data_IF_563410054671
#
_entry.id   IF_563410054671
#
_cell.length_a   1.000
_cell.length_b   1.000
_cell.length_c   1.000
_cell.angle_alpha   90.00
_cell.angle_beta   90.00
_cell.angle_gamma   90.00
#
_symmetry.space_group_name_H-M   'P 1'
#
loop_
_entity.id
_entity.type
_entity.pdbx_description
1 polymer ?
#
# COMPACT_ATOMS: atom_id res chain seq x y z
N UNK A 1 3.20 -36.32 5.15
CA UNK A 1 2.52 -35.68 4.65
C UNK A 1 2.57 -35.50 2.63
N UNK A 2 1.81 -35.61 1.93
CA UNK A 2 1.84 -35.75 0.41
C UNK A 2 0.74 -36.35 -0.16
N UNK A 3 0.82 -36.69 -1.90
CA UNK A 3 -0.02 -36.81 -2.77
C UNK A 3 0.78 -38.61 -2.71
N UNK A 4 -0.34 -39.58 -2.65
CA UNK A 4 -0.57 -40.96 -2.69
C UNK A 4 -0.18 -41.00 -4.17
N UNK A 5 1.07 -42.06 -4.17
CA UNK A 5 1.10 -42.77 -5.83
C UNK A 5 0.04 -43.56 -6.01
N UNK A 6 -0.74 -43.34 -7.35
CA UNK A 6 -2.24 -44.40 -7.70
C UNK A 6 -1.17 -45.82 -8.02
N UNK A 7 -0.89 -46.26 -7.32
CA UNK A 7 0.09 -47.52 -7.40
C UNK A 7 -0.31 -48.19 -6.59
N UNK A 8 -0.50 -50.03 -7.28
CA UNK A 8 -0.94 -50.62 -6.35
C UNK A 8 0.39 -52.40 -6.73
N UNK A 9 0.82 -53.38 -6.24
CA UNK A 9 1.58 -54.09 -6.41
C UNK A 9 0.69 -55.25 -6.04
N UNK A 10 0.87 -56.22 -7.22
CA UNK A 10 0.35 -57.78 -7.10
C UNK A 10 0.79 -58.50 -5.91
N UNK A 11 0.19 -59.73 -5.12
CA UNK A 11 1.17 -59.89 -3.73
C UNK A 11 0.28 -61.93 -4.77
N UNK A 12 2.08 -62.47 -5.11
CA UNK A 12 1.74 -63.71 -5.84
C UNK A 12 1.07 -64.53 -4.77
N UNK A 13 1.13 -65.96 -5.02
CA UNK A 13 0.51 -67.21 -4.33
C UNK A 13 1.35 -67.25 -2.88
N UNK A 14 2.48 -67.13 -3.14
CA UNK A 14 3.94 -67.45 -2.17
C UNK A 14 3.67 -66.11 -0.58
N UNK A 15 2.68 -65.04 -1.21
CA UNK A 15 2.65 -63.96 0.17
C UNK A 15 3.84 -63.06 -0.77
N UNK A 16 4.87 -62.95 -1.37
CA UNK A 16 5.85 -62.04 -2.09
C UNK A 16 4.89 -61.02 -2.91
N UNK A 17 5.56 -59.80 -2.75
CA UNK A 17 5.06 -58.41 -3.53
C UNK A 17 6.08 -58.47 -4.41
N UNK A 18 5.39 -58.63 -5.80
CA UNK A 18 5.83 -58.56 -7.15
C UNK A 18 6.28 -56.89 -7.59
N UNK A 19 6.70 -55.86 -7.38
CA UNK A 19 7.17 -54.51 -7.51
C UNK A 19 7.89 -54.07 -9.26
N UNK A 20 7.67 -55.39 -9.45
CA UNK A 20 8.63 -55.42 -11.43
C UNK A 20 7.21 -54.82 -12.06
N UNK A 21 5.90 -55.24 -12.08
CA UNK A 21 4.49 -55.04 -12.99
C UNK A 21 3.37 -54.15 -11.96
N UNK A 22 4.10 -52.84 -11.66
CA UNK A 22 2.80 -52.43 -10.78
C UNK A 22 0.86 -52.41 -11.52
N UNK A 23 0.27 -51.92 -10.65
CA UNK A 23 -1.05 -52.18 -11.41
C UNK A 23 -1.38 -50.31 -10.82
N UNK A 24 -1.50 -49.66 -12.38
CA UNK A 24 -2.09 -48.57 -11.88
C UNK A 24 -3.40 -48.01 -11.90
N UNK A 25 -3.87 -46.82 -11.41
CA UNK A 25 -5.44 -46.61 -11.28
C UNK A 25 -5.39 -45.58 -12.69
N UNK A 26 -6.78 -45.92 -13.20
CA UNK A 26 -7.01 -45.59 -14.82
C UNK A 26 -7.73 -43.81 -14.46
N UNK A 27 -7.17 -42.96 -15.55
CA UNK A 27 -7.20 -41.26 -15.36
C UNK A 27 -8.83 -40.98 -14.88
N UNK A 28 -9.46 -41.82 -14.93
CA UNK A 28 -11.08 -41.30 -14.67
C UNK A 28 -11.27 -41.66 -13.55
N UNK A 29 -10.31 -42.23 -12.45
CA UNK A 29 -10.45 -42.57 -11.43
C UNK A 29 -9.63 -41.89 -10.08
N UNK A 30 -8.77 -40.68 -10.71
CA UNK A 30 -8.18 -40.06 -9.97
C UNK A 30 -9.36 -38.80 -9.55
N UNK A 31 -8.97 -38.71 -8.30
CA UNK A 31 -8.23 -38.86 -7.06
C UNK A 31 -7.71 -40.42 -6.39
N UNK A 32 -7.16 -41.32 -6.16
CA UNK A 32 -7.38 -42.19 -5.62
C UNK A 32 -5.72 -42.52 -4.32
N UNK A 33 -6.41 -42.91 -3.66
CA UNK A 33 -5.65 -43.42 -1.96
C UNK A 33 -4.87 -45.05 -1.79
N UNK A 34 -3.87 -45.56 -2.80
CA UNK A 34 -3.68 -46.97 -2.80
C UNK A 34 -4.08 -47.45 -0.87
N UNK A 35 -3.78 -46.97 -0.02
CA UNK A 35 -3.76 -47.26 1.43
C UNK A 35 -5.37 -47.42 1.82
N UNK A 36 -6.21 -47.23 1.00
CA UNK A 36 -8.01 -47.50 1.31
C UNK A 36 -8.72 -48.05 0.02
N UNK A 37 -7.83 -47.29 -0.96
CA UNK A 37 -8.95 -48.18 -2.20
C UNK A 37 -8.21 -48.78 -2.80
N UNK A 38 -9.21 -49.68 -3.98
CA UNK A 38 -9.12 -50.83 -4.43
C UNK A 38 -8.18 -50.94 -6.10
N UNK A 39 -7.33 -51.87 -6.73
CA UNK A 39 -7.44 -51.68 -7.98
C UNK A 39 -8.10 -52.49 -8.33
N UNK A 40 -8.31 -52.16 -9.82
CA UNK A 40 -9.49 -52.94 -10.67
C UNK A 40 -9.42 -54.71 -10.95
N UNK A 41 -10.66 -54.92 -10.63
CA UNK A 41 -10.28 -56.64 -10.76
C UNK A 41 -10.30 -57.47 -9.55
N UNK A 42 -10.14 -56.80 -8.22
CA UNK A 42 -9.56 -56.68 -6.88
C UNK A 42 -11.16 -56.41 -6.06
N UNK A 43 -10.62 -57.04 -4.95
CA UNK A 43 -11.84 -57.02 -3.17
C UNK A 43 -11.58 -56.12 -2.58
N UNK A 44 -11.67 -55.56 -1.58
CA UNK A 44 -10.79 -55.09 -0.65
C UNK A 44 -9.89 -56.07 0.63
N UNK A 45 -10.73 -57.19 0.64
CA UNK A 45 -10.35 -58.41 1.24
C UNK A 45 -9.39 -59.13 1.25
N UNK A 46 -8.71 -58.62 -0.37
CA UNK A 46 -7.45 -59.09 -0.82
C UNK A 46 -6.82 -58.23 -0.69
N UNK A 47 -6.50 -57.38 0.23
CA UNK A 47 -5.36 -56.50 0.70
C UNK A 47 -4.56 -57.13 1.59
N UNK A 48 -2.93 -57.73 0.70
CA UNK A 48 -2.08 -58.41 2.01
C UNK A 48 -2.35 -59.44 2.20
N UNK A 49 -3.04 -60.53 1.18
CA UNK A 49 -3.15 -61.91 0.76
C UNK A 49 -2.65 -62.38 0.34
N UNK A 50 -2.03 -63.76 -0.26
CA UNK A 50 -1.72 -63.92 -1.66
C UNK A 50 -2.56 -64.59 -2.82
N UNK A 51 -2.19 -64.32 -3.89
CA UNK A 51 -2.96 -63.69 -4.99
C UNK A 51 -3.75 -62.46 -5.10
N UNK A 52 -3.88 -61.60 -4.33
CA UNK A 52 -4.30 -60.50 -3.81
C UNK A 52 -3.25 -59.23 -4.56
N UNK A 53 -3.25 -58.28 -3.42
CA UNK A 53 -2.70 -56.97 -3.46
C UNK A 53 -2.28 -55.84 -2.29
N UNK A 54 -0.72 -55.41 -2.45
CA UNK A 54 -0.43 -54.24 -1.97
C UNK A 54 -0.80 -52.94 -2.40
N UNK A 55 -0.87 -51.39 -1.60
CA UNK A 55 -1.14 -50.52 -2.17
C UNK A 55 0.49 -49.92 -2.01
N UNK A 56 1.05 -48.79 -2.81
CA UNK A 56 2.13 -48.19 -2.57
C UNK A 56 2.10 -47.06 -1.00
N UNK A 57 3.16 -47.30 -0.37
CA UNK A 57 3.46 -46.94 0.77
C UNK A 57 3.66 -45.64 0.43
N UNK A 58 4.58 -45.15 -0.42
CA UNK A 58 5.09 -43.62 -0.68
C UNK A 58 3.78 -43.06 -0.84
N UNK A 59 4.58 -41.93 -0.48
CA UNK A 59 3.77 -40.77 -1.41
C UNK A 59 4.72 -39.23 -1.73
N UNK A 60 3.98 -38.90 -2.83
CA UNK A 60 4.83 -37.64 -3.14
C UNK A 60 5.10 -36.39 -2.42
N UNK A 61 6.13 -35.89 -2.32
CA UNK A 61 6.19 -34.79 -1.81
C UNK A 61 5.46 -33.70 -1.77
N UNK A 62 4.99 -32.73 -1.40
CA UNK A 62 3.59 -32.04 -0.89
C UNK A 62 4.42 -30.61 -2.26
N UNK A 63 5.75 -30.51 -2.52
CA UNK A 63 5.89 -29.68 -3.47
C UNK A 63 5.57 -30.42 -5.12
N UNK A 64 5.29 -31.48 -5.21
CA UNK A 64 4.89 -32.27 -6.44
C UNK A 64 3.51 -31.33 -6.77
N UNK A 65 3.06 -30.89 -5.81
CA UNK A 65 1.19 -30.56 -5.86
C UNK A 65 1.21 -28.44 -5.88
N UNK A 66 2.33 -28.22 -5.19
CA UNK A 66 2.67 -27.23 -5.19
C UNK A 66 3.33 -26.72 -5.69
N UNK A 67 4.41 -26.78 -7.26
CA UNK A 67 4.58 -26.84 -8.25
C UNK A 67 3.52 -26.40 -9.12
N UNK A 68 2.07 -26.56 -9.23
CA UNK A 68 1.29 -27.11 -10.26
C UNK A 68 0.19 -25.88 -9.93
N UNK A 69 0.77 -24.98 -8.77
CA UNK A 69 0.11 -24.02 -7.80
C UNK A 69 -0.62 -22.58 -9.25
N UNK A 70 0.37 -22.10 -10.51
CA UNK A 70 -0.38 -21.52 -11.57
C UNK A 70 -1.06 -22.27 -12.17
N UNK A 71 -1.12 -23.67 -12.69
CA UNK A 71 -1.94 -23.91 -13.38
C UNK A 71 -3.13 -24.11 -12.83
N UNK A 72 -3.20 -24.77 -11.14
CA UNK A 72 -4.18 -24.52 -10.68
C UNK A 72 -5.38 -23.91 -10.26
N UNK A 73 -4.64 -22.62 -9.97
CA UNK A 73 -5.21 -21.22 -9.95
C UNK A 73 -5.67 -20.43 -11.09
N UNK A 74 -5.31 -21.11 -11.80
CA UNK A 74 -5.48 -20.43 -13.57
C UNK A 74 -6.66 -21.49 -14.11
N UNK A 75 -7.17 -22.32 -13.35
CA UNK A 75 -8.30 -23.39 -13.63
C UNK A 75 -7.89 -24.58 -14.95
N UNK A 76 -6.43 -24.91 -14.83
CA UNK A 76 -5.75 -26.08 -16.04
C UNK A 76 -7.02 -26.86 -16.39
N UNK A 77 -7.59 -27.43 -17.15
CA UNK A 77 -8.18 -28.25 -17.66
C UNK A 77 -9.76 -27.81 -17.32
N UNK A 78 -9.99 -27.46 -16.55
CA UNK A 78 -11.25 -26.84 -15.38
C UNK A 78 -12.24 -25.76 -16.28
N UNK A 79 -11.25 -24.58 -16.62
CA UNK A 79 -11.68 -23.59 -17.18
C UNK A 79 -10.90 -22.42 -18.27
N UNK A 80 -10.66 -23.65 -19.47
CA UNK A 80 -9.41 -23.01 -20.54
C UNK A 80 -10.07 -21.37 -20.80
N UNK A 81 -11.16 -21.00 -20.90
CA UNK A 81 -11.15 -19.32 -20.70
C UNK A 81 -10.14 -18.64 -19.74
N UNK A 82 -10.85 -19.08 -18.38
CA UNK A 82 -9.66 -18.47 -17.03
C UNK A 82 -8.46 -18.58 -17.77
N UNK A 83 -7.85 -20.00 -17.73
CA UNK A 83 -6.21 -20.35 -18.38
C UNK A 83 -5.78 -19.68 -19.38
N UNK A 84 -6.25 -19.20 -20.12
CA UNK A 84 -6.20 -19.06 -21.50
C UNK A 84 -5.96 -16.91 -20.69
N UNK A 85 -6.59 -16.93 -19.77
CA UNK A 85 -6.47 -15.15 -19.42
C UNK A 85 -5.45 -15.00 -18.60
N UNK A 86 -4.72 -16.13 -17.93
CA UNK A 86 -3.98 -15.53 -16.83
C UNK A 86 -3.10 -16.54 -16.44
N UNK A 87 -2.45 -17.73 -17.50
CA UNK A 87 -1.48 -18.26 -17.79
C UNK A 87 -0.55 -17.58 -18.86
N UNK A 88 0.56 -17.42 -18.83
CA UNK A 88 1.53 -17.25 -17.74
C UNK A 88 0.57 -15.93 -17.10
N UNK A 89 1.01 -16.33 -15.35
CA UNK A 89 0.65 -15.41 -14.90
C UNK A 89 1.79 -14.20 -14.46
N UNK A 90 1.42 -12.97 -14.03
CA UNK A 90 2.41 -11.66 -13.64
C UNK A 90 3.39 -11.77 -13.17
N UNK A 91 2.71 -11.42 -12.00
CA UNK A 91 4.19 -12.15 -10.61
C UNK A 91 3.75 -13.04 -9.54
N UNK A 92 5.29 -13.42 -9.38
CA UNK A 92 5.28 -14.49 -8.22
C UNK A 92 5.76 -14.13 -7.39
N UNK A 93 4.97 -13.49 -5.73
CA UNK A 93 5.71 -13.58 -4.70
C UNK A 93 6.25 -14.49 -4.05
N UNK A 94 7.58 -14.53 -3.86
CA UNK A 94 8.21 -15.89 -2.60
C UNK A 94 9.36 -15.07 -1.74
N UNK A 95 9.56 -16.09 -0.64
CA UNK A 95 11.11 -16.18 0.16
C UNK A 95 12.62 -16.80 -0.67
N UNK A 96 13.29 -16.37 -0.58
CA UNK A 96 14.44 -17.02 -1.34
C UNK A 96 14.53 -18.33 -0.59
N UNK A 97 13.90 -18.78 0.45
CA UNK A 97 14.32 -20.53 0.64
C UNK A 97 13.76 -21.58 0.02
N UNK A 98 13.04 -21.17 -0.78
CA UNK A 98 11.88 -21.89 -1.74
C UNK A 98 12.40 -22.11 -3.30
N UNK A 99 13.38 -21.33 -3.63
CA UNK A 99 13.93 -20.79 -5.04
C UNK A 99 14.24 -22.59 -5.93
N UNK A 100 14.70 -23.14 -4.78
CA UNK A 100 15.52 -24.44 -5.77
C UNK A 100 14.50 -25.62 -5.00
N UNK A 101 13.30 -25.48 -4.70
CA UNK A 101 12.22 -26.40 -4.08
C UNK A 101 10.81 -25.80 -4.98
N UNK A 102 10.11 -24.81 -4.45
CA UNK A 102 9.23 -24.49 -5.10
C UNK A 102 9.36 -23.70 -6.37
N UNK A 103 10.18 -22.83 -6.67
CA UNK A 103 10.24 -22.17 -7.92
C UNK A 103 11.11 -22.95 -9.13
N UNK A 104 11.72 -23.68 -8.82
CA UNK A 104 12.41 -24.66 -9.74
C UNK A 104 11.53 -25.97 -10.05
N UNK A 105 11.01 -26.28 -9.54
CA UNK A 105 9.96 -27.37 -9.78
C UNK A 105 8.58 -26.44 -10.55
N UNK A 106 8.34 -25.60 -10.11
CA UNK A 106 7.16 -24.76 -10.91
C UNK A 106 7.79 -24.35 -12.17
N UNK A 107 8.60 -23.97 -12.59
CA UNK A 107 9.61 -23.61 -13.58
C UNK A 107 9.81 -24.86 -14.44
N UNK A 108 10.24 -26.02 -14.06
CA UNK A 108 10.78 -27.40 -15.22
C UNK A 108 9.15 -27.86 -15.56
N UNK A 109 8.16 -27.99 -14.30
CA UNK A 109 6.70 -28.78 -15.37
C UNK A 109 6.08 -27.46 -15.68
N UNK A 110 6.08 -26.11 -15.51
CA UNK A 110 5.31 -25.24 -16.80
C UNK A 110 6.46 -25.00 -18.40
N UNK A 111 7.73 -25.39 -18.43
CA UNK A 111 8.12 -25.74 -19.20
C UNK A 111 7.81 -26.70 -20.60
N UNK A 112 8.08 -27.60 -19.62
CA UNK A 112 7.47 -29.46 -20.22
C UNK A 112 6.43 -29.72 -20.40
N UNK A 113 5.16 -28.71 -19.66
CA UNK A 113 4.08 -29.13 -20.20
C UNK A 113 3.76 -28.12 -21.36
N UNK A 114 3.95 -27.33 -20.99
CA UNK A 114 3.20 -25.65 -21.77
C UNK A 114 4.31 -25.25 -22.94
N UNK A 115 5.98 -25.30 -22.58
CA UNK A 115 6.63 -24.57 -23.11
C UNK A 115 6.53 -22.91 -22.68
N UNK A 116 6.18 -22.69 -22.05
CA UNK A 116 6.62 -21.72 -21.34
C UNK A 116 6.71 -20.97 -20.04
N UNK A 117 7.77 -20.57 -19.29
CA UNK A 117 7.75 -20.00 -18.28
C UNK A 117 6.27 -19.62 -17.04
N UNK A 118 6.33 -19.91 -16.18
CA UNK A 118 4.82 -19.95 -15.21
C UNK A 118 4.49 -18.27 -15.09
N UNK A 119 5.52 -17.44 -15.23
CA UNK A 119 4.99 -16.06 -14.81
C UNK A 119 6.30 -15.07 -15.33
N UNK A 120 5.91 -14.03 -15.87
CA UNK A 120 6.72 -13.30 -16.20
C UNK A 120 7.90 -12.29 -15.13
N UNK A 121 7.09 -12.00 -14.03
CA UNK A 121 8.12 -11.12 -12.84
C UNK A 121 8.27 -12.24 -11.53
N UNK A 122 9.64 -12.22 -10.82
CA UNK A 122 9.23 -12.69 -9.33
C UNK A 122 9.73 -12.13 -8.24
N UNK A 123 9.29 -11.81 -7.31
CA UNK A 123 9.39 -10.56 -6.05
C UNK A 123 9.94 -11.28 -5.37
N UNK A 124 11.32 -11.50 -5.16
CA UNK A 124 12.01 -12.18 -3.88
C UNK A 124 12.06 -11.47 -2.87
N UNK A 125 11.22 -12.11 -1.41
CA UNK A 125 11.25 -11.39 -0.18
C UNK A 125 12.60 -12.24 0.61
N UNK A 126 13.18 -11.13 1.48
CA UNK A 126 13.35 -11.62 2.95
C UNK A 126 12.93 -12.21 3.66
N UNK A 127 13.76 -12.80 4.95
CA UNK A 127 12.92 -13.64 6.07
C UNK A 127 12.43 -12.38 6.76
N UNK A 128 10.53 -12.87 7.52
CA UNK A 128 10.84 -12.16 8.39
C UNK A 128 11.14 -13.14 9.93
N UNK A 129 12.12 -11.73 10.86
CA UNK A 129 12.92 -12.09 11.73
C UNK A 129 12.11 -12.21 12.93
N UNK A 130 12.84 -12.79 14.34
CA UNK A 130 11.75 -12.00 15.43
C UNK A 130 12.15 -10.77 15.67
N UNK A 131 11.74 -10.43 17.03
CA UNK A 131 12.25 -8.89 17.15
C UNK A 131 13.68 -9.05 17.60
N UNK A 132 14.20 -9.98 18.07
CA UNK A 132 15.94 -10.26 18.51
C UNK A 132 16.88 -10.30 16.70
N UNK A 133 16.03 -10.15 15.93
CA UNK A 133 16.82 -10.18 14.46
C UNK A 133 17.55 -11.65 14.09
N UNK A 134 16.46 -13.00 14.76
CA UNK A 134 16.93 -13.94 14.31
C UNK A 134 15.95 -15.11 13.57
N UNK A 135 16.23 -15.29 12.76
CA UNK A 135 15.48 -16.28 11.87
C UNK A 135 14.32 -17.48 12.92
N UNK A 136 13.24 -17.17 12.78
CA UNK A 136 12.16 -17.68 13.44
C UNK A 136 11.91 -19.32 12.75
N UNK A 137 11.98 -20.32 13.84
CA UNK A 137 11.89 -21.21 13.86
C UNK A 137 10.50 -21.95 15.12
N UNK A 138 9.69 -23.46 14.75
CA UNK A 138 9.23 -23.95 15.59
C UNK A 138 9.89 -24.43 16.72
N UNK A 139 11.20 -24.96 16.63
CA UNK A 139 12.24 -25.86 17.87
C UNK A 139 12.57 -25.06 18.13
N UNK A 140 12.43 -23.61 18.04
CA UNK A 140 13.58 -22.44 18.93
C UNK A 140 12.19 -21.79 19.65
N UNK A 141 11.35 -22.17 19.30
CA UNK A 141 10.40 -21.79 20.28
C UNK A 141 9.80 -20.07 20.33
N UNK A 142 10.28 -19.51 18.98
CA UNK A 142 10.47 -17.95 18.53
C UNK A 142 9.66 -17.37 17.47
N UNK A 143 8.32 -18.10 17.72
CA UNK A 143 7.86 -18.51 16.20
C UNK A 143 6.62 -16.62 16.81
N UNK A 144 7.15 -15.87 16.03
CA UNK A 144 5.60 -14.45 16.18
C UNK A 144 4.74 -15.13 15.17
N UNK A 145 2.99 -15.15 15.29
CA UNK A 145 2.20 -15.11 15.18
C UNK A 145 1.51 -14.27 14.41
N UNK A 146 0.62 -13.96 13.28
CA UNK A 146 0.45 -12.26 13.11
C UNK A 146 -1.11 -12.34 13.65
N UNK A 147 -1.83 -13.56 14.28
CA UNK A 147 -3.11 -12.72 15.11
C UNK A 147 -2.88 -12.20 16.54
N UNK A 148 -2.17 -12.45 17.17
CA UNK A 148 -1.89 -11.21 18.44
C UNK A 148 -1.49 -10.30 18.31
N UNK A 149 -0.61 -9.35 17.09
CA UNK A 149 -0.40 -8.54 16.31
C UNK A 149 -1.70 -7.75 15.72
N UNK A 150 -2.66 -8.52 14.84
CA UNK A 150 -3.83 -8.04 14.47
C UNK A 150 -4.34 -7.03 15.59
N UNK A 151 -4.99 -8.33 16.32
CA UNK A 151 -5.60 -7.54 17.33
C UNK A 151 -5.49 -6.83 18.45
N UNK A 152 -4.26 -6.57 18.72
CA UNK A 152 -3.23 -5.53 19.54
C UNK A 152 -3.71 -3.99 18.72
N UNK A 153 -2.81 -4.13 17.47
CA UNK A 153 -2.49 -2.64 15.99
C UNK A 153 -3.58 -2.40 15.07
N UNK A 154 -4.27 -3.85 14.92
CA UNK A 154 -5.43 -3.46 14.04
C UNK A 154 -4.60 -3.79 12.73
N UNK A 155 -5.00 -4.19 11.30
CA UNK A 155 -4.74 -4.87 10.42
C UNK A 155 -3.92 -3.80 9.60
N UNK A 156 -4.46 -2.75 9.25
CA UNK A 156 -3.68 -1.66 9.08
C UNK A 156 -2.48 -1.26 9.04
N UNK A 157 -1.90 -1.57 10.77
CA UNK A 157 -1.08 -1.06 11.25
C UNK A 157 -0.17 -2.43 10.94
N UNK A 158 -0.40 -4.03 10.99
CA UNK A 158 0.80 -4.89 11.02
C UNK A 158 0.65 -4.88 8.66
N UNK A 159 -0.09 -4.39 8.03
CA UNK A 159 -0.06 -3.83 6.69
C UNK A 159 1.17 -2.76 6.30
N UNK A 160 1.51 -1.99 7.28
CA UNK A 160 1.93 -0.59 7.35
C UNK A 160 3.48 -1.22 7.68
N UNK A 161 3.43 -2.11 8.30
CA UNK A 161 5.25 -2.48 8.69
C UNK A 161 5.45 -3.54 7.50
N UNK A 162 4.51 -4.34 7.54
CA UNK A 162 4.95 -5.64 6.06
C UNK A 162 5.51 -5.05 4.69
N UNK A 163 4.57 -3.71 4.68
CA UNK A 163 4.95 -3.09 3.44
C UNK A 163 6.03 -1.91 3.27
N UNK A 164 6.20 -1.72 4.17
CA UNK A 164 7.93 -0.95 4.90
C UNK A 164 9.04 -1.84 4.86
N UNK A 165 8.98 -3.35 4.58
CA UNK A 165 10.07 -3.87 4.46
C UNK A 165 10.31 -3.83 2.54
N UNK A 166 11.78 -4.00 2.61
CA UNK A 166 11.95 -4.10 0.85
C UNK A 166 12.14 -5.18 0.31
N UNK A 167 11.90 -5.34 -0.85
CA UNK A 167 12.31 -6.56 -1.56
C UNK A 167 14.10 -7.46 -1.06
N UNK A 168 13.97 -8.24 -0.82
CA UNK A 168 15.01 -9.13 -0.99
C UNK A 168 16.19 -8.74 0.72
N UNK A 169 15.21 -8.23 0.99
CA UNK A 169 16.15 -7.82 2.54
C UNK A 169 15.22 -8.35 3.80
N UNK A 170 15.52 -9.09 5.11
CA UNK A 170 15.21 -9.57 6.06
C UNK A 170 14.89 -8.69 6.48
N UNK A 171 13.20 -8.62 7.16
CA UNK A 171 12.33 -7.40 8.19
C UNK A 171 12.07 -8.36 9.21
N UNK A 172 12.64 -7.50 10.57
CA UNK A 172 12.10 -8.26 11.85
C UNK A 172 10.50 -7.92 11.64
N UNK A 173 10.26 -8.32 12.87
CA UNK A 173 8.85 -8.09 14.03
C UNK A 173 9.12 -6.94 14.23
N UNK A 174 8.69 -6.00 14.48
CA UNK A 174 8.69 -4.62 15.07
C UNK A 174 7.27 -3.53 15.21
N UNK A 175 6.68 -3.74 16.52
CA UNK A 175 5.85 -3.18 17.01
C UNK A 175 5.62 -1.70 16.72
N UNK A 176 7.18 -1.20 16.91
CA UNK A 176 7.19 0.20 16.88
C UNK A 176 6.94 0.74 15.36
N UNK A 177 7.32 0.05 14.38
CA UNK A 177 6.40 0.00 12.71
C UNK A 177 5.38 0.18 12.77
N UNK A 178 4.57 -0.80 13.47
CA UNK A 178 3.04 -0.93 13.80
C UNK A 178 2.16 -0.27 14.48
N UNK A 179 2.86 0.76 15.57
CA UNK A 179 2.41 2.00 15.85
C UNK A 179 2.73 3.70 15.33
N UNK A 180 3.73 3.30 14.29
CA UNK A 180 3.11 4.26 12.65
C UNK A 180 2.79 4.01 12.15
N UNK A 181 2.35 2.93 11.91
CA UNK A 181 1.23 2.24 11.36
C UNK A 181 -0.44 3.14 10.93
N UNK A 182 -0.39 2.54 12.63
CA UNK A 182 -1.66 2.96 13.47
C UNK A 182 -2.13 4.04 13.44
N UNK A 183 -0.92 5.20 13.71
CA UNK A 183 -1.25 6.79 13.86
C UNK A 183 -1.50 7.58 12.56
N UNK A 184 -0.33 6.55 11.22
CA UNK A 184 -1.02 7.68 9.95
C UNK A 184 -2.05 6.79 9.81
N UNK A 185 -2.87 5.76 9.37
CA UNK A 185 -4.37 5.37 9.73
C UNK A 185 -5.10 6.65 10.13
N UNK A 186 -4.82 6.94 11.23
CA UNK A 186 -5.80 7.63 12.48
C UNK A 186 -5.58 8.89 11.83
N UNK A 187 -4.24 9.06 11.68
CA UNK A 187 -3.98 10.54 10.78
C UNK A 187 -5.43 11.05 9.54
N UNK A 188 -5.22 9.81 8.48
CA UNK A 188 -5.88 9.69 7.73
C UNK A 188 -7.58 9.84 7.78
N UNK A 189 -7.75 9.41 8.62
CA UNK A 189 -9.28 8.97 9.47
C UNK A 189 -9.50 11.02 9.58
N UNK A 190 -8.36 11.60 10.29
CA UNK A 190 -8.89 12.98 10.89
C UNK A 190 -8.75 13.53 10.15
N UNK A 191 -7.65 13.87 8.75
CA UNK A 191 -7.33 14.45 7.84
C UNK A 191 -9.14 14.67 7.09
N UNK A 192 -9.67 13.42 7.05
CA UNK A 192 -10.74 13.36 5.85
C UNK A 192 -11.70 13.91 6.24
N UNK A 193 -11.58 13.28 8.01
CA UNK A 193 -13.00 13.98 8.69
C UNK A 193 -12.71 15.83 8.46
N UNK A 194 -12.19 16.22 8.68
CA UNK A 194 -11.84 17.58 8.46
C UNK A 194 -12.11 18.25 6.68
N UNK A 195 -11.26 17.54 5.56
CA UNK A 195 -11.68 17.82 4.56
C UNK A 195 -13.27 17.93 3.81
N UNK A 196 -13.56 16.46 4.67
CA UNK A 196 -15.50 16.21 3.74
C UNK A 196 -16.31 16.82 5.00
N UNK A 197 -15.71 17.30 6.43
CA UNK A 197 -16.65 18.45 6.65
C UNK A 197 -16.72 19.63 6.34
N UNK A 198 -16.12 19.96 5.32
CA UNK A 198 -15.54 21.35 4.32
C UNK A 198 -16.49 21.70 3.40
N UNK A 199 -17.07 20.30 2.77
CA UNK A 199 -17.48 19.94 1.48
C UNK A 199 -19.21 20.10 2.05
N UNK A 200 -19.63 19.59 3.29
CA UNK A 200 -20.37 19.60 3.33
C UNK A 200 -21.62 20.80 3.60
N UNK A 201 -22.72 21.02 2.88
CA UNK A 201 -23.31 22.01 2.93
C UNK A 201 -24.48 22.36 4.22
N UNK A 202 -25.41 22.95 4.41
CA UNK A 202 -26.09 23.22 6.17
C UNK A 202 -27.12 22.14 6.10
N UNK A 203 -27.54 21.12 5.07
CA UNK A 203 -28.23 19.88 5.13
C UNK A 203 -27.53 18.53 5.20
N UNK A 204 -25.96 18.75 5.63
CA UNK A 204 -24.67 17.84 5.54
C UNK A 204 -24.86 16.99 4.07
N UNK A 205 -25.17 17.75 2.81
CA UNK A 205 -25.16 16.89 1.71
C UNK A 205 -23.64 17.45 1.33
N UNK A 206 -22.75 16.40 0.88
CA UNK A 206 -21.32 16.76 0.52
C UNK A 206 -21.91 17.63 -1.07
N UNK A 207 -21.24 18.85 -1.38
CA UNK A 207 -20.53 19.91 -2.50
C UNK A 207 -19.41 19.26 -2.69
N UNK A 208 -18.93 18.65 -3.90
CA UNK A 208 -17.28 18.88 -3.97
C UNK A 208 -17.49 19.64 -5.54
N UNK A 209 -16.73 20.76 -5.01
CA UNK A 209 -16.28 22.03 -6.48
C UNK A 209 -15.49 21.24 -7.20
N UNK A 210 -15.57 21.27 -8.98
CA UNK A 210 -14.48 20.66 -9.49
C UNK A 210 -13.43 20.96 -9.62
N UNK A 211 -12.55 20.26 -9.86
CA UNK A 211 -11.29 21.04 -9.80
C UNK A 211 -10.37 22.35 -10.82
N UNK A 212 -10.70 22.34 -11.79
CA UNK A 212 -11.30 23.53 -12.70
C UNK A 212 -11.19 25.00 -11.56
N UNK A 213 -12.53 25.08 -10.50
CA UNK A 213 -12.17 25.66 -9.67
C UNK A 213 -10.86 26.20 -9.14
N UNK A 214 -9.68 25.42 -8.83
CA UNK A 214 -8.19 25.62 -8.17
C UNK A 214 -7.90 26.65 -8.60
N UNK A 215 -7.88 27.48 -7.85
CA UNK A 215 -7.20 28.99 -8.59
C UNK A 215 -6.22 29.40 -7.83
N UNK A 216 -6.41 29.86 -6.31
CA UNK A 216 -5.21 29.95 -5.72
C UNK A 216 -4.26 29.50 -5.71
N UNK A 217 -2.67 30.21 -5.85
CA UNK A 217 -1.17 29.86 -6.15
C UNK A 217 -0.91 28.36 -5.39
N UNK A 218 -1.14 28.73 -3.79
CA UNK A 218 -0.54 27.63 -2.49
C UNK A 218 -1.31 26.15 -3.07
N UNK A 219 -2.89 25.94 -3.43
CA UNK A 219 -3.91 25.00 -4.11
C UNK A 219 -3.06 24.47 -4.98
N UNK A 220 -2.79 24.84 -6.12
CA UNK A 220 -2.09 25.02 -7.36
C UNK A 220 -0.82 24.24 -7.30
N UNK A 221 0.12 24.89 -6.07
CA UNK A 221 1.37 24.02 -5.89
C UNK A 221 0.82 22.58 -5.08
N UNK A 222 0.40 22.88 -4.41
CA UNK A 222 0.10 21.13 -3.36
C UNK A 222 -0.32 20.72 -4.45
N UNK A 223 -1.36 20.85 -5.56
CA UNK A 223 -2.01 19.39 -6.39
C UNK A 223 -0.66 19.18 -7.44
N UNK A 224 0.39 19.88 -7.86
CA UNK A 224 1.51 19.94 -8.51
C UNK A 224 2.22 19.04 -7.62
N UNK A 225 2.57 19.02 -6.45
CA UNK A 225 3.37 18.13 -5.95
C UNK A 225 2.88 17.31 -5.57
N UNK A 226 1.64 16.96 -5.32
CA UNK A 226 0.56 15.79 -5.61
C UNK A 226 1.05 15.02 -6.45
N UNK A 227 1.26 15.49 -8.03
CA UNK A 227 0.78 14.60 -9.20
C UNK A 227 2.53 14.27 -9.54
N UNK A 228 3.44 14.77 -8.76
CA UNK A 228 4.77 14.01 -9.02
C UNK A 228 5.07 13.15 -8.02
N UNK A 229 4.15 13.04 -6.93
CA UNK A 229 4.20 11.97 -5.81
C UNK A 229 3.23 10.59 -6.72
N UNK A 230 2.27 11.46 -7.43
CA UNK A 230 1.45 10.04 -8.36
C UNK A 230 2.52 9.38 -9.52
N UNK A 231 3.26 9.93 -10.01
CA UNK A 231 4.42 9.44 -10.95
C UNK A 231 5.19 8.72 -10.48
N UNK A 232 5.62 9.45 -9.01
CA UNK A 232 6.89 8.29 -8.15
C UNK A 232 6.52 7.49 -7.94
N UNK A 233 5.24 7.09 -7.31
CA UNK A 233 4.35 6.19 -6.74
C UNK A 233 4.26 4.92 -7.60
N UNK A 234 3.47 5.30 -8.50
CA UNK A 234 3.47 4.25 -9.70
C UNK A 234 4.70 3.73 -10.35
N UNK A 235 5.88 4.40 -10.61
CA UNK A 235 6.86 3.88 -11.29
C UNK A 235 7.49 3.04 -10.34
N UNK A 236 7.33 3.20 -8.66
CA UNK A 236 7.89 2.66 -7.42
C UNK A 236 6.84 1.34 -7.67
N UNK A 237 5.76 0.86 -7.81
CA UNK A 237 5.42 -0.25 -8.01
C UNK A 237 5.05 -0.40 -9.06
N UNK A 238 5.53 0.10 -10.05
CA UNK A 238 6.08 -0.43 -11.43
C UNK A 238 6.84 -1.51 -11.72
N UNK A 239 8.16 -0.84 -10.67
CA UNK A 239 9.62 -1.44 -10.23
C UNK A 239 9.65 -2.79 -9.17
N UNK A 240 8.13 -2.87 -8.97
CA UNK A 240 7.61 -3.72 -7.51
C UNK A 240 8.23 -3.31 -6.40
N UNK A 241 8.95 -1.83 -5.96
CA UNK A 241 9.25 -1.62 -4.90
C UNK A 241 8.04 -0.90 -4.52
N UNK A 242 7.18 -1.44 -3.63
CA UNK A 242 5.78 -0.75 -2.94
C UNK A 242 6.66 -0.37 -1.66
N UNK A 243 7.82 -0.03 -1.20
CA UNK A 243 8.40 0.29 0.07
C UNK A 243 8.51 1.61 -0.31
N UNK A 244 9.22 2.47 -1.37
CA UNK A 244 9.20 3.28 -1.76
C UNK A 244 8.24 4.11 -2.41
N UNK A 245 7.10 3.53 -2.83
CA UNK A 245 5.75 3.96 -2.76
C UNK A 245 5.42 4.33 -1.64
N UNK A 246 4.84 3.64 -0.74
CA UNK A 246 4.48 3.91 0.55
C UNK A 246 5.45 4.98 1.22
N UNK A 247 6.49 5.05 1.52
CA UNK A 247 7.50 6.05 1.62
C UNK A 247 7.10 7.33 0.98
N UNK A 248 7.32 7.83 -0.18
CA UNK A 248 6.95 8.89 -1.46
C UNK A 248 5.11 9.54 -0.92
N UNK A 249 4.21 8.76 -0.82
CA UNK A 249 3.11 8.73 -0.14
C UNK A 249 3.00 9.84 0.91
N UNK A 250 3.14 8.68 1.56
CA UNK A 250 3.35 8.80 3.30
C UNK A 250 3.92 10.47 3.67
N UNK A 251 5.35 10.35 2.78
CA UNK A 251 6.08 12.02 3.66
C UNK A 251 5.37 12.88 2.92
N UNK A 252 4.21 12.19 1.58
CA UNK A 252 3.50 13.57 0.98
C UNK A 252 2.07 14.04 2.05
N UNK A 253 1.62 13.07 2.66
CA UNK A 253 0.75 12.89 3.54
C UNK A 253 1.05 13.76 4.24
N UNK A 254 2.18 13.45 5.60
CA UNK A 254 2.14 14.73 6.86
C UNK A 254 2.41 15.95 6.21
N UNK A 255 2.89 16.33 5.36
CA UNK A 255 3.23 17.82 4.70
C UNK A 255 2.15 18.28 4.32
N UNK A 256 1.17 17.67 3.84
CA UNK A 256 -0.23 18.11 3.52
C UNK A 256 -0.89 18.21 4.70
N UNK A 257 -0.48 17.65 5.45
CA UNK A 257 -1.77 17.74 7.17
C UNK A 257 -0.84 18.47 7.69
N UNK A 258 0.25 18.43 7.82
CA UNK A 258 0.92 19.53 8.55
C UNK A 258 1.09 21.23 8.49
N UNK A 259 1.04 21.07 7.32
CA UNK A 259 1.27 22.69 6.87
C UNK A 259 0.43 22.80 5.72
N UNK A 260 0.17 22.31 4.73
CA UNK A 260 -1.14 22.71 3.69
C UNK A 260 -2.08 22.95 4.55
N UNK A 261 -2.94 21.77 5.24
CA UNK A 261 -3.90 21.39 5.98
C UNK A 261 -4.26 23.02 6.69
N UNK A 262 -2.87 23.02 7.53
CA UNK A 262 -3.08 24.74 8.90
C UNK A 262 -3.18 25.94 7.65
N UNK A 263 -2.40 25.65 6.58
CA UNK A 263 -2.42 27.22 5.83
C UNK A 263 -3.70 27.28 5.57
N UNK A 264 -4.53 26.21 4.79
CA UNK A 264 -5.55 26.46 4.09
C UNK A 264 -6.72 26.89 5.13
N UNK A 265 -6.60 26.64 6.30
CA UNK A 265 -7.78 25.57 7.10
C UNK A 265 -9.20 27.09 7.64
N UNK A 266 -8.49 28.51 7.45
CA UNK A 266 -9.84 29.46 7.58
C UNK A 266 -10.04 29.51 6.20
N UNK A 267 -9.72 29.56 4.95
CA UNK A 267 -10.05 29.64 3.97
C UNK A 267 -11.50 28.85 3.52
N UNK A 268 -10.68 27.17 3.88
CA UNK A 268 -11.92 26.45 3.70
C UNK A 268 -13.33 26.36 4.48
N UNK A 269 -13.34 27.19 5.19
CA UNK A 269 -14.21 27.56 6.53
C UNK A 269 -15.22 28.70 5.94
N UNK A 270 -14.57 29.81 5.00
CA UNK A 270 -15.29 30.68 4.22
C UNK A 270 -16.56 30.36 3.59
N UNK A 271 -17.09 31.60 2.95
CA UNK A 271 -18.24 30.89 2.24
C UNK A 271 -18.43 30.38 1.13
N UNK A 272 -19.61 30.14 0.57
CA UNK A 272 -19.47 28.93 -0.45
C UNK A 272 -19.60 29.62 -1.60
N UNK A 273 -20.03 30.70 -1.72
CA UNK A 273 -19.48 31.49 -3.26
C UNK A 273 -18.45 32.95 -3.24
N UNK A 274 -17.48 32.19 -2.06
CA UNK A 274 -16.08 33.06 -1.84
C UNK A 274 -14.76 31.95 -3.28
N UNK A 275 -14.62 32.57 -4.21
CA UNK A 275 -13.55 31.89 -4.96
C UNK A 275 -11.98 31.43 -4.34
N UNK A 276 -11.90 31.80 -3.39
CA UNK A 276 -10.82 31.23 -2.22
C UNK A 276 -11.42 29.96 -1.35
N UNK A 277 -12.12 30.33 -0.65
CA UNK A 277 -13.03 29.03 -0.25
C UNK A 277 -13.12 27.53 -1.06
N UNK A 278 -14.17 28.62 -2.40
CA UNK A 278 -14.21 27.08 -4.10
C UNK A 278 -13.11 26.57 -4.00
N UNK A 279 -11.77 27.09 -4.45
CA UNK A 279 -9.79 26.48 -4.62
C UNK A 279 -9.96 25.31 -3.16
N UNK A 280 -9.65 26.39 -2.42
CA UNK A 280 -9.73 25.26 -1.19
C UNK A 280 -9.98 23.87 -1.14
N UNK A 281 -11.91 23.78 -1.14
CA UNK A 281 -12.15 22.80 -0.83
C UNK A 281 -12.02 21.60 -2.18
N UNK A 282 -11.73 22.62 -3.44
CA UNK A 282 -11.87 21.54 -4.59
C UNK A 282 -10.67 20.69 -4.69
N UNK A 283 -9.29 21.82 -3.55
CA UNK A 283 -8.01 21.02 -3.86
C UNK A 283 -7.66 20.17 -2.90
N UNK A 284 -8.69 20.26 -1.46
CA UNK A 284 -8.63 19.77 -0.22
C UNK A 284 -9.83 17.83 -1.33
N UNK A 285 -10.63 18.39 -1.73
CA UNK A 285 -11.52 16.97 -2.12
C UNK A 285 -10.40 16.20 -3.07
N UNK A 286 -9.78 16.83 -4.33
CA UNK A 286 -9.21 16.31 -4.97
C UNK A 286 -7.77 15.80 -4.27
N UNK A 287 -7.13 16.79 -3.73
CA UNK A 287 -5.89 15.72 -2.92
C UNK A 287 -6.84 14.45 -2.03
N UNK A 288 -7.31 14.38 -1.45
CA UNK A 288 -7.47 13.50 -0.63
C UNK A 288 -8.49 12.16 -1.62
N UNK A 289 -9.35 12.34 -2.76
CA UNK A 289 -9.19 11.50 -3.64
C UNK A 289 -7.85 10.40 -3.83
N UNK A 290 -7.14 11.66 -4.43
CA UNK A 290 -6.00 10.85 -4.71
C UNK A 290 -4.75 9.92 -3.36
N UNK A 291 -5.00 10.28 -2.77
CA UNK A 291 -4.55 10.26 -1.40
C UNK A 291 -4.05 8.96 -1.33
N UNK A 292 -6.15 8.87 -1.11
CA UNK A 292 -6.66 7.58 -0.17
C UNK A 292 -6.71 6.42 -1.75
N UNK A 293 -6.73 6.45 -2.63
CA UNK A 293 -6.28 5.61 -3.13
C UNK A 293 -4.69 5.08 -3.46
N UNK A 294 -3.89 6.29 -3.48
CA UNK A 294 -2.21 5.63 -2.95
C UNK A 294 -2.17 4.78 -2.08
N UNK A 295 -3.09 5.46 -1.00
CA UNK A 295 -2.73 4.54 0.40
C UNK A 295 -3.28 3.24 0.59
N UNK A 296 -4.30 2.79 -0.24
CA UNK A 296 -5.28 1.61 -0.49
C UNK A 296 -4.37 0.46 -0.05
N UNK A 297 -3.36 0.13 -1.03
CA UNK A 297 -2.91 -0.95 -1.07
C UNK A 297 -2.06 -1.24 0.09
N UNK A 298 -2.01 -0.24 1.22
CA UNK A 298 -1.00 -0.44 2.22
C UNK A 298 -1.92 -0.57 3.52
N UNK A 299 -3.19 0.30 3.11
CA UNK A 299 -4.25 1.19 4.81
C UNK A 299 -5.58 0.58 4.19
N UNK A 300 -5.61 -0.87 3.52
CA UNK A 300 -6.99 -1.01 2.80
C UNK A 300 -8.06 -1.01 3.86
N UNK A 301 -8.28 -0.83 5.42
CA UNK A 301 -9.58 -0.31 5.72
C UNK A 301 -9.78 1.14 6.32
N UNK A 302 -8.84 1.32 6.65
CA UNK A 302 -8.90 3.12 6.72
C UNK A 302 -9.37 3.99 5.63
N UNK A 303 -9.10 3.46 4.51
CA UNK A 303 -8.90 4.14 3.27
C UNK A 303 -10.45 3.63 2.59
N UNK A 304 -10.86 2.36 2.72
CA UNK A 304 -12.10 1.99 2.35
C UNK A 304 -13.48 2.86 3.39
N UNK A 305 -13.00 2.85 4.55
CA UNK A 305 -13.77 3.50 5.29
C UNK A 305 -14.38 4.99 5.14
N UNK A 306 -12.86 5.44 4.71
CA UNK A 306 -13.52 7.15 4.50
C UNK A 306 -13.97 7.23 2.97
N UNK A 307 -14.00 6.19 2.27
CA UNK A 307 -14.20 6.15 0.71
C UNK A 307 -15.51 6.22 0.48
N UNK A 308 -16.05 5.18 1.53
CA UNK A 308 -17.46 5.13 1.79
C UNK A 308 -18.36 6.64 1.83
N UNK A 309 -17.83 7.42 2.87
CA UNK A 309 -18.29 8.27 3.72
C UNK A 309 -18.81 9.29 1.64
N UNK A 310 -18.11 9.48 0.86
CA UNK A 310 -18.89 10.58 -0.14
C UNK A 310 -18.07 9.97 -1.48
N UNK A 311 -18.09 8.43 -1.45
CA UNK A 311 -17.96 8.09 -2.71
C UNK A 311 -18.91 6.35 -2.97
N UNK A 312 -19.15 6.56 -4.11
CA UNK A 312 -19.76 5.21 -4.46
C UNK A 312 -19.07 4.24 -4.79
N UNK A 313 -19.04 2.62 -4.48
CA UNK A 313 -18.77 1.70 -4.91
C UNK A 313 -17.36 1.50 -4.20
N UNK A 314 -16.61 0.37 -4.23
CA UNK A 314 -15.12 0.18 -3.41
C UNK A 314 -14.11 1.23 -3.84
N UNK A 315 -12.88 1.31 -2.73
CA UNK A 315 -11.91 2.12 -3.62
C UNK A 315 -11.16 0.75 -4.32
N UNK A 316 -11.15 -0.14 -4.01
CA UNK A 316 -10.42 -1.21 -4.45
C UNK A 316 -10.50 -1.56 -5.38
N UNK A 317 -11.98 -1.14 -5.76
CA UNK A 317 -12.41 -1.45 -7.14
C UNK A 317 -12.18 -0.17 -8.04
N UNK A 318 -11.40 1.41 -7.41
CA UNK A 318 -11.71 2.58 -8.17
C UNK A 318 -9.95 2.17 -9.00
N UNK A 319 -10.04 2.94 -9.90
CA UNK A 319 -8.81 3.13 -11.12
C UNK A 319 -7.74 3.81 -10.02
N UNK A 320 -6.81 3.11 -10.34
CA UNK A 320 -5.17 3.87 -9.47
C UNK A 320 -5.16 5.16 -10.28
N UNK A 321 -4.91 6.36 -9.20
CA UNK A 321 -4.96 7.90 -9.83
C UNK A 321 -3.81 8.54 -10.76
N UNK A 322 -3.88 9.07 -11.54
CA UNK A 322 -2.83 9.72 -12.56
C UNK A 322 -2.94 11.14 -12.07
N UNK A 323 -2.03 11.37 -13.30
CA UNK A 323 -1.95 12.90 -12.74
C UNK A 323 -3.33 13.83 -12.94
N UNK A 324 -4.25 13.38 -14.65
CA UNK A 324 -4.97 14.21 -13.92
C UNK A 324 -6.31 14.37 -13.20
N UNK A 325 -6.35 13.28 -12.12
CA UNK A 325 -6.47 13.39 -11.22
C UNK A 325 -6.44 14.93 -10.02
N UNK A 326 -4.98 15.22 -10.29
CA UNK A 326 -4.75 16.71 -9.53
C UNK A 326 -5.06 17.91 -10.25
N UNK A 327 -5.33 17.51 -11.52
CA UNK A 327 -6.28 19.02 -11.93
C UNK A 327 -5.56 19.44 -12.93
N UNK A 328 -5.84 20.54 -14.10
CA UNK A 328 -5.51 21.13 -15.24
C UNK A 328 -4.38 21.91 -14.71
N UNK A 329 -2.94 21.45 -15.74
CA UNK A 329 -1.41 22.16 -15.91
C UNK A 329 -0.81 20.95 -14.87
N UNK A 330 -0.93 19.95 -14.99
CA UNK A 330 -0.34 19.15 -14.34
C UNK A 330 0.73 18.04 -15.84
N UNK A 331 0.87 18.55 -16.59
CA UNK A 331 1.67 18.13 -17.57
C UNK A 331 2.16 16.41 -17.41
N UNK A 332 2.16 15.54 -18.26
CA UNK A 332 2.27 14.61 -18.25
C UNK A 332 3.80 14.03 -17.70
N UNK A 333 4.61 14.68 -17.83
CA UNK A 333 6.44 14.85 -16.75
C UNK A 333 6.20 15.17 -15.72
N UNK A 334 4.98 15.74 -14.94
CA UNK A 334 4.85 15.74 -13.54
C UNK A 334 5.54 17.42 -13.05
N UNK A 335 6.45 17.94 -13.53
CA UNK A 335 6.89 18.66 -13.22
C UNK A 335 6.11 20.26 -12.55
N UNK A 336 6.55 20.16 -11.54
CA UNK A 336 5.67 22.05 -10.86
C UNK A 336 6.34 22.85 -11.32
N UNK A 337 5.36 24.07 -11.80
CA UNK A 337 6.10 25.32 -11.86
C UNK A 337 6.92 25.91 -10.86
N UNK A 338 8.34 26.04 -10.92
CA UNK A 338 9.44 26.27 -9.80
C UNK A 338 8.63 27.43 -8.82
N UNK A 339 7.89 28.44 -9.97
CA UNK A 339 7.46 29.76 -8.99
C UNK A 339 5.78 29.54 -8.35
N UNK A 340 5.26 28.09 -8.69
CA UNK A 340 3.99 27.77 -8.27
C UNK A 340 3.96 27.19 -6.77
N UNK A 341 5.69 26.30 -7.25
CA UNK A 341 6.35 25.21 -6.31
C UNK A 341 6.58 26.20 -5.28
N UNK A 342 7.35 27.13 -5.04
CA UNK A 342 8.08 28.75 -3.83
C UNK A 342 6.99 28.65 -3.28
N UNK A 343 5.40 29.10 -3.52
CA UNK A 343 4.53 29.86 -2.93
C UNK A 343 3.88 28.77 -1.11
N UNK A 344 4.61 27.39 -1.60
CA UNK A 344 3.70 26.55 -0.56
C UNK A 344 5.38 25.94 0.11
N UNK A 345 5.96 26.26 -0.33
CA UNK A 345 7.49 26.15 -0.06
C UNK A 345 7.37 27.44 1.70
N UNK A 346 7.37 28.62 0.51
CA UNK A 346 7.68 29.22 1.23
C UNK A 346 6.47 30.06 2.59
N UNK A 347 5.00 29.66 2.51
CA UNK A 347 4.43 29.72 3.32
C UNK A 347 4.68 28.67 4.34
N UNK A 348 5.02 27.57 4.16
CA UNK A 348 5.22 26.35 4.93
C UNK A 348 6.35 26.80 5.57
N UNK A 349 7.50 27.19 5.40
CA UNK A 349 8.77 27.11 6.02
C UNK A 349 8.34 28.54 6.94
N UNK A 350 7.77 29.42 6.97
CA UNK A 350 7.39 30.60 7.79
C UNK A 350 6.52 30.08 8.69
N UNK A 351 5.90 29.36 8.50
CA UNK A 351 4.46 28.86 9.05
C UNK A 351 5.22 27.81 10.28
N UNK A 352 6.43 27.47 9.98
CA UNK A 352 7.16 26.46 10.66
C UNK A 352 7.96 27.60 11.64
N UNK A 353 8.68 28.32 11.31
CA UNK A 353 9.58 29.30 12.12
C UNK A 353 8.15 30.09 13.21
N UNK A 354 7.37 30.33 12.72
CA UNK A 354 6.57 30.95 13.76
C UNK A 354 5.87 30.03 14.54
N UNK A 355 5.70 28.67 14.54
CA UNK A 355 5.05 27.89 15.66
C UNK A 355 6.40 27.33 16.34
N UNK A 356 7.46 27.44 15.80
CA UNK A 356 8.92 27.45 16.28
C UNK A 356 9.21 28.37 17.69
N UNK A 357 8.25 29.77 17.34
CA UNK A 357 9.11 30.92 17.83
C UNK A 357 7.77 30.67 19.28
N UNK A 358 6.83 30.53 18.60
CA UNK A 358 5.85 29.82 20.15
C UNK A 358 6.22 28.94 20.90
N UNK A 359 6.65 27.74 20.39
CA UNK A 359 7.23 26.98 21.17
C UNK A 359 8.10 27.14 21.94
N UNK A 360 9.21 28.11 21.42
CA UNK A 360 10.16 28.41 22.36
C UNK A 360 9.98 29.08 23.37
N UNK A 361 8.82 30.27 23.30
CA UNK A 361 8.37 31.04 24.26
C UNK A 361 7.30 30.39 25.12
N UNK A 362 6.92 29.03 24.99
CA UNK A 362 6.05 28.27 25.82
C UNK A 362 4.70 29.01 25.53
N UNK A 363 4.06 29.09 24.39
CA UNK A 363 3.12 30.14 23.79
C UNK A 363 2.80 29.11 23.56
N UNK A 364 0.62 29.14 23.78
CA UNK A 364 -0.34 28.53 22.91
C UNK A 364 0.21 29.15 21.60
N UNK A 365 -0.26 27.61 20.76
CA UNK A 365 -0.22 27.67 18.90
C UNK A 365 -1.55 28.72 18.54
N UNK A 366 -2.32 29.25 19.11
CA UNK A 366 -3.44 30.23 19.28
C UNK A 366 -3.01 31.60 19.43
N UNK A 367 -1.75 31.73 20.61
CA UNK A 367 -1.50 33.19 20.65
C UNK A 367 -1.10 33.42 19.66
N UNK A 368 -1.66 34.96 19.63
CA UNK A 368 -1.43 35.90 18.45
C UNK A 368 0.05 36.23 18.18
N UNK A 369 0.68 36.76 16.74
CA UNK A 369 2.05 37.27 16.20
C UNK A 369 1.47 38.66 16.31
N UNK A 370 2.20 39.72 17.45
CA UNK A 370 2.22 41.19 16.84
C UNK A 370 2.51 41.32 15.21
N UNK A 371 4.05 40.99 15.32
CA UNK A 371 4.59 41.36 14.12
C UNK A 371 5.30 40.13 13.28
N UNK A 372 5.35 39.60 12.26
CA UNK A 372 5.90 38.84 11.58
C UNK A 372 7.02 39.63 10.99
N UNK A 373 8.37 39.62 10.66
CA UNK A 373 9.19 40.37 10.17
C UNK A 373 9.93 39.09 9.42
N UNK A 374 9.73 38.96 8.28
CA UNK A 374 10.26 38.44 6.60
C UNK A 374 11.36 38.99 6.01
N UNK A 375 12.50 38.56 6.05
CA UNK A 375 13.43 39.31 4.94
C UNK A 375 13.94 38.24 3.91
N UNK A 376 13.82 38.30 2.66
CA UNK A 376 14.29 37.27 1.91
C UNK A 376 14.28 37.86 0.27
N UNK A 377 14.71 37.47 -0.42
CA UNK A 377 15.20 37.99 -2.26
C UNK A 377 13.36 38.10 -2.57
N UNK A 378 13.89 38.72 -3.32
CA UNK A 378 12.15 39.57 -3.91
C UNK A 378 11.54 38.48 -4.52
N UNK A 379 12.43 37.53 -5.22
CA UNK A 379 11.57 35.83 -5.77
C UNK A 379 10.83 35.33 -4.82
N UNK A 380 11.55 34.65 -3.63
CA UNK A 380 10.98 34.47 -2.25
C UNK A 380 9.91 35.10 -1.59
N UNK A 381 10.39 36.60 -1.15
CA UNK A 381 8.80 37.26 -1.07
C UNK A 381 7.38 37.36 -1.84
N UNK A 382 7.90 37.63 -3.25
CA UNK A 382 6.36 37.44 -3.95
C UNK A 382 5.67 36.25 -3.69
N UNK A 383 6.74 35.01 -3.99
CA UNK A 383 6.27 33.69 -3.45
C UNK A 383 5.09 33.87 -2.48
N UNK A 384 5.58 34.57 -1.33
CA UNK A 384 5.34 34.56 0.26
C UNK A 384 3.71 35.61 -0.07
N UNK A 385 4.11 36.61 -0.66
CA UNK A 385 2.56 37.58 -1.26
C UNK A 385 1.63 36.75 -1.82
N UNK A 386 1.82 35.73 -2.30
CA UNK A 386 0.40 34.94 -3.06
C UNK A 386 -0.15 34.20 -1.99
N UNK A 387 0.50 33.83 -0.72
CA UNK A 387 0.20 33.16 0.01
C UNK A 387 -0.04 33.90 1.73
N UNK A 388 0.27 35.34 1.30
CA UNK A 388 -0.13 35.95 2.73
C UNK A 388 -1.06 35.72 3.89
N UNK A 389 -2.43 36.00 2.63
CA UNK A 389 -3.48 35.75 3.78
C UNK A 389 -4.01 33.96 4.39
N UNK A 390 -3.34 33.28 3.93
CA UNK A 390 -2.68 32.10 4.48
C UNK A 390 -2.14 31.74 5.69
N UNK A 391 -0.68 32.18 5.51
CA UNK A 391 0.32 32.64 6.49
C UNK A 391 -0.31 33.71 7.43
N UNK A 392 -1.10 34.55 7.36
CA UNK A 392 -1.27 35.47 8.02
C UNK A 392 -2.17 34.70 9.41
N UNK A 393 -3.54 34.09 8.73
CA UNK A 393 -4.24 33.00 9.37
C UNK A 393 -4.10 32.09 10.13
N UNK A 394 -2.95 31.58 9.46
CA UNK A 394 -2.54 29.78 10.03
C UNK A 394 -1.27 30.17 11.20
N UNK A 395 -1.01 31.40 11.28
CA UNK A 395 0.02 31.48 11.58
C UNK A 395 -0.55 32.95 13.34
N UNK A 396 -1.61 33.32 13.08
CA UNK A 396 -2.42 34.31 14.14
C UNK A 396 -1.53 35.61 13.73
N UNK A 397 -0.90 35.67 12.80
CA UNK A 397 -0.30 37.05 12.50
C UNK A 397 -1.30 38.42 12.24
N UNK A 398 -0.83 39.72 12.96
CA UNK A 398 -1.52 40.46 13.56
C UNK A 398 -1.59 41.80 11.96
N UNK A 399 0.37 41.31 11.85
CA UNK A 399 1.05 42.28 10.80
C UNK A 399 2.28 41.49 10.39
N UNK A 400 2.25 41.94 9.17
CA UNK A 400 3.37 40.57 7.94
C UNK A 400 4.27 42.35 7.68
N UNK A 401 5.11 42.16 7.72
CA UNK A 401 6.70 42.89 7.00
C UNK A 401 7.21 42.02 6.06
N UNK A 402 7.64 42.68 4.74
CA UNK A 402 8.70 41.87 4.43
C UNK A 402 9.52 43.03 4.13
N UNK A 403 11.47 42.51 3.83
CA UNK A 403 11.90 43.45 3.54
C UNK A 403 12.94 42.30 2.87
N UNK A 404 13.58 43.03 1.77
CA UNK A 404 14.39 42.81 1.15
C UNK A 404 15.86 42.60 1.23
N UNK A 405 16.80 41.75 1.31
CA UNK A 405 18.04 40.99 1.87
C UNK A 405 18.68 40.34 0.90
N UNK A 406 19.76 39.90 1.30
CA UNK A 406 20.31 38.94 0.73
C UNK A 406 20.60 37.59 1.88
N UNK A 407 20.79 37.70 3.13
CA UNK A 407 20.17 37.00 3.85
C UNK A 407 18.51 36.60 4.34
N UNK A 408 18.26 35.28 4.30
CA UNK A 408 16.73 35.09 4.60
C UNK A 408 17.34 35.16 6.32
N UNK A 409 16.08 36.10 6.42
CA UNK A 409 15.47 36.03 8.35
C UNK A 409 13.94 36.09 8.41
N UNK A 410 13.51 35.79 9.66
CA UNK A 410 12.32 35.63 10.23
C UNK A 410 12.28 36.17 11.54
N UNK A 411 11.97 37.20 11.66
CA UNK A 411 11.58 37.50 13.02
C UNK A 411 10.24 37.50 13.54
N UNK A 412 10.05 37.08 14.85
CA UNK A 412 8.24 36.99 15.45
C UNK A 412 8.32 37.79 16.89
N UNK A 413 7.58 38.29 16.58
CA UNK A 413 6.90 39.27 18.02
C UNK A 413 5.86 38.81 18.22
N UNK A 414 5.75 38.38 19.65
CA UNK A 414 4.49 37.69 20.59
C UNK A 414 3.51 38.86 20.83
N UNK A 415 2.75 38.74 20.50
CA UNK A 415 1.81 40.03 21.57
C UNK A 415 1.43 39.66 22.82
N UNK A 416 1.53 40.75 23.47
CA UNK A 416 1.08 40.73 25.41
C UNK A 416 0.41 40.19 25.43
N UNK A 417 -0.05 39.56 26.69
CA UNK A 417 -0.85 38.80 26.84
C UNK A 417 -1.85 39.87 27.29
#
# INVERSE_FOLDING_TARGET
>A
FGVPLPVWYRVDADGEVDFAVPLLADEDRLPVDPSTDVPEGYSADQRGEPGGFVGDPDVMDTWATSSLTPQIAGGWEDDPDLFARVFPMDLRPQAHDIIRTWLFSTVVRSELEHGALPWSDVAISGWVLDPDRKKMSKSKGNVVTPLPLLEQHGADAVRYWAASGRPGTDTAVDEGQMKVGRRLAMKVLNASRFALGRLADEDGTLVVPPLDAVTAPIDRAMLGRLAVVVVEATAAFEAYDYARALERTESFFWAFCDDYLELVKTRAYGEADDPGTASARAALAGALSVLLRLLAPVLPFVTEEVWSWWQVGSIHAAAWPTVDDTGPGAGSDAAVDPATDAVLEMAAEVLGLVRRAKTTAKRSMRAPVAVLTVTDTAARLAALAAAEGDVRDAGGVVELVTRMGDEAGVEVELAEE
#
